data_IF_337393103463
#
_entry.id   IF_337393103463
#
_cell.length_a   1.000
_cell.length_b   1.000
_cell.length_c   1.000
_cell.angle_alpha   90.00
_cell.angle_beta   90.00
_cell.angle_gamma   90.00
#
_symmetry.space_group_name_H-M   'P 1'
#
loop_
_entity.id
_entity.type
_entity.pdbx_description
1 polymer ?
#
# COMPACT_ATOMS: atom_id res chain seq x y z
N UNK A 1 2.72 7.66 -17.15
CA UNK A 1 3.37 6.46 -16.35
C UNK A 1 3.20 4.90 -17.09
N UNK A 2 4.38 3.80 -17.46
CA UNK A 2 4.07 2.74 -17.91
C UNK A 2 3.57 1.57 -16.65
N UNK A 3 2.86 0.63 -16.95
CA UNK A 3 2.05 -0.55 -16.40
C UNK A 3 2.86 -0.74 -15.00
N UNK A 4 4.38 -0.80 -16.04
CA UNK A 4 5.57 -1.36 -15.11
C UNK A 4 5.37 -0.48 -13.41
N UNK A 5 5.03 0.21 -13.84
CA UNK A 5 5.09 1.27 -11.65
C UNK A 5 4.22 0.21 -10.73
N UNK A 6 3.10 0.18 -11.37
CA UNK A 6 2.11 -0.81 -11.02
C UNK A 6 2.13 -2.23 -11.18
N UNK A 7 2.67 -3.00 -11.48
CA UNK A 7 3.51 -4.23 -11.89
C UNK A 7 4.26 -4.49 -10.43
N UNK A 8 5.15 -3.39 -9.99
CA UNK A 8 6.44 -3.29 -9.07
C UNK A 8 5.97 -2.82 -7.77
N UNK A 9 4.61 -1.89 -7.93
CA UNK A 9 3.80 -1.69 -6.42
C UNK A 9 3.43 -3.04 -6.24
N UNK A 10 2.62 -3.85 -7.08
CA UNK A 10 2.07 -5.29 -6.96
C UNK A 10 2.67 -5.97 -6.65
N UNK A 11 3.93 -6.10 -7.02
CA UNK A 11 4.84 -7.14 -6.72
C UNK A 11 5.04 -6.76 -4.81
N UNK A 12 5.87 -5.48 -4.93
CA UNK A 12 6.01 -5.13 -3.29
C UNK A 12 5.25 -5.10 -2.43
N UNK A 13 3.80 -4.89 -3.17
CA UNK A 13 2.69 -5.24 -1.70
C UNK A 13 2.82 -6.62 -1.16
N UNK A 14 2.83 -7.65 -2.22
CA UNK A 14 2.78 -9.14 -1.79
C UNK A 14 3.76 -9.16 -1.23
N UNK A 15 4.92 -9.13 -1.62
CA UNK A 15 6.28 -9.43 -0.73
C UNK A 15 6.05 -8.47 0.78
N UNK A 16 5.57 -7.44 1.05
CA UNK A 16 5.13 -6.91 1.78
C UNK A 16 4.23 -7.53 3.46
N UNK A 17 3.24 -7.99 2.75
CA UNK A 17 2.45 -9.17 2.78
C UNK A 17 2.77 -10.52 3.18
N UNK A 18 3.42 -11.13 2.99
CA UNK A 18 3.94 -12.12 3.11
C UNK A 18 4.84 -12.21 3.96
N UNK A 19 5.96 -10.62 4.02
CA UNK A 19 6.60 -10.56 5.05
C UNK A 19 6.03 -10.38 6.60
N UNK A 20 5.24 -10.07 6.32
CA UNK A 20 4.06 -9.56 7.71
C UNK A 20 3.26 -11.23 8.01
N UNK A 21 2.84 -12.16 6.89
CA UNK A 21 2.51 -13.36 7.40
C UNK A 21 3.39 -13.95 8.05
N UNK A 22 4.74 -13.92 7.90
CA UNK A 22 5.90 -15.08 8.44
C UNK A 22 6.46 -14.22 9.81
N UNK A 23 6.52 -13.16 9.61
CA UNK A 23 6.96 -12.74 10.80
C UNK A 23 5.76 -12.13 11.91
N UNK A 24 4.72 -12.20 12.22
CA UNK A 24 3.93 -11.80 12.99
C UNK A 24 2.51 -13.00 12.76
N UNK A 25 1.99 -13.51 11.53
CA UNK A 25 1.33 -14.25 11.50
C UNK A 25 -0.07 -13.26 10.76
N UNK A 26 0.18 -12.57 10.03
CA UNK A 26 -0.67 -11.87 9.68
C UNK A 26 -1.52 -12.45 8.40
N UNK A 27 -2.66 -12.54 8.29
CA UNK A 27 -3.10 -13.25 6.99
C UNK A 27 -2.67 -12.47 5.61
N UNK A 28 -2.39 -12.74 4.54
CA UNK A 28 -2.15 -11.40 3.50
C UNK A 28 -3.64 -11.36 2.66
N UNK A 29 -4.38 -11.90 2.59
CA UNK A 29 -5.47 -11.37 2.37
C UNK A 29 -7.07 -11.55 3.56
N UNK A 30 -6.09 -10.49 4.53
CA UNK A 30 -7.22 -10.29 6.13
C UNK A 30 -7.33 -9.20 4.90
N UNK A 31 -9.19 -8.98 5.47
CA UNK A 31 -9.79 -7.67 5.53
C UNK A 31 -9.41 -6.51 6.20
N UNK A 32 -10.19 -4.98 5.22
CA UNK A 32 -9.71 -3.85 5.71
C UNK A 32 -10.07 -3.94 7.58
N UNK A 33 -11.32 -4.34 7.86
CA UNK A 33 -12.23 -4.44 9.37
C UNK A 33 -11.18 -5.42 10.24
N UNK A 34 -10.87 -6.87 9.51
CA UNK A 34 -10.34 -7.87 10.73
C UNK A 34 -8.72 -7.00 11.19
N UNK A 35 -8.29 -6.26 10.19
CA UNK A 35 -6.97 -5.59 10.11
C UNK A 35 -6.92 -4.46 11.20
N UNK A 36 -7.93 -3.65 10.81
CA UNK A 36 -8.22 -2.59 12.47
C UNK A 36 -8.50 -3.23 13.67
N UNK A 37 -9.40 -4.30 13.93
CA UNK A 37 -9.54 -5.22 14.77
C UNK A 37 -7.88 -5.81 15.36
N UNK A 38 -7.48 -6.49 14.47
CA UNK A 38 -5.98 -6.94 15.13
C UNK A 38 -5.07 -5.74 15.58
N UNK A 39 -4.84 -4.91 15.18
CA UNK A 39 -3.91 -3.31 15.40
C UNK A 39 -2.72 -3.65 16.63
N UNK A 40 -3.92 -3.99 17.44
CA UNK A 40 -3.04 -3.72 18.99
C UNK A 40 -2.30 -5.05 19.06
N UNK A 41 -2.79 -6.31 19.04
CA UNK A 41 -2.24 -7.71 18.57
C UNK A 41 -0.83 -7.38 18.14
N UNK A 42 -0.85 -7.01 16.58
CA UNK A 42 0.01 -6.92 15.34
C UNK A 42 1.07 -6.04 16.31
N UNK A 43 0.63 -5.20 16.83
CA UNK A 43 1.87 -3.82 17.43
C UNK A 43 2.66 -4.89 18.56
N UNK A 44 2.11 -5.43 19.03
CA UNK A 44 2.56 -6.12 20.14
C UNK A 44 3.42 -7.41 19.92
N UNK A 45 3.22 -8.02 18.86
CA UNK A 45 4.17 -8.88 18.26
C UNK A 45 5.61 -8.08 17.84
N UNK A 46 5.40 -7.17 16.95
CA UNK A 46 6.66 -6.31 16.01
C UNK A 46 7.01 -5.78 17.46
N UNK A 47 6.63 -5.29 18.18
CA UNK A 47 7.44 -4.83 19.43
C UNK A 47 8.92 -6.01 19.94
N UNK A 48 7.95 -6.99 20.00
CA UNK A 48 8.61 -8.16 20.59
C UNK A 48 9.67 -8.55 19.57
N UNK A 49 9.38 -8.46 18.18
CA UNK A 49 10.35 -9.05 17.19
C UNK A 49 10.44 -7.78 16.31
N UNK A 50 11.35 -6.56 16.44
CA UNK A 50 11.21 -5.86 15.05
C UNK A 50 12.05 -5.74 13.74
N UNK A 51 11.60 -5.79 13.29
CA UNK A 51 12.11 -6.14 11.56
C UNK A 51 12.37 -5.34 10.57
N UNK A 52 11.60 -4.03 10.49
CA UNK A 52 11.84 -2.62 9.70
C UNK A 52 12.27 -1.69 10.66
N UNK A 53 12.59 -0.63 9.61
CA UNK A 53 13.07 0.24 10.06
C UNK A 53 11.81 1.60 10.03
N UNK A 54 10.69 1.27 9.50
CA UNK A 54 9.52 1.90 9.15
C UNK A 54 8.40 0.83 9.41
N UNK A 55 7.64 0.41 10.20
CA UNK A 55 6.67 0.12 10.61
C UNK A 55 5.56 0.78 11.08
N UNK A 56 4.54 1.47 10.60
CA UNK A 56 3.46 2.72 10.75
C UNK A 56 2.10 1.90 9.84
N UNK A 57 1.21 1.31 11.24
CA UNK A 57 0.02 0.75 10.46
C UNK A 57 -1.02 1.90 10.78
N UNK A 58 -1.89 2.42 9.82
CA UNK A 58 -2.36 3.41 9.79
C UNK A 58 -4.05 2.95 9.71
N UNK A 59 -5.05 3.72 9.62
CA UNK A 59 -6.57 3.04 8.80
C UNK A 59 -6.90 2.07 8.57
N UNK A 60 -6.90 1.28 6.82
CA UNK A 60 -7.01 0.36 6.82
C UNK A 60 -5.31 -0.17 6.04
N UNK A 61 -4.37 0.10 6.66
CA UNK A 61 -3.28 -0.16 5.86
C UNK A 61 -2.03 -0.18 6.30
N UNK A 62 -1.11 -0.02 5.99
CA UNK A 62 0.50 -0.35 6.53
C UNK A 62 1.14 0.44 5.75
N UNK A 63 2.09 1.43 6.62
CA UNK A 63 3.59 1.86 5.38
C UNK A 63 4.39 0.99 6.17
N UNK A 64 5.82 0.73 5.39
CA UNK A 64 6.55 -0.53 5.54
C UNK A 64 7.93 -0.27 5.07
N UNK A 65 9.23 -0.43 5.55
CA UNK A 65 10.08 -0.54 5.07
C UNK A 65 11.04 -1.35 5.74
N UNK A 66 11.63 -2.04 4.56
CA UNK A 66 12.78 -2.99 4.95
C UNK A 66 13.67 -3.23 4.12
N UNK A 67 14.83 -2.90 4.78
CA UNK A 67 16.31 -2.75 3.10
C UNK A 67 15.87 -2.03 1.86
N UNK A 68 15.69 -2.20 0.91
CA UNK A 68 15.37 -1.63 0.04
C UNK A 68 13.53 -1.89 -0.66
N UNK A 69 12.88 -2.34 0.34
CA UNK A 69 11.98 -2.47 0.00
C UNK A 69 11.00 -1.06 0.76
N UNK A 70 10.32 -0.06 0.03
CA UNK A 70 9.13 0.94 0.95
C UNK A 70 8.16 0.66 0.19
N UNK A 71 7.05 0.43 1.01
CA UNK A 71 5.59 0.65 0.63
C UNK A 71 4.68 1.00 1.87
N UNK A 72 3.16 1.70 1.07
CA UNK A 72 2.70 1.98 1.86
C UNK A 72 1.59 1.52 1.10
N UNK A 73 0.44 0.41 1.91
CA UNK A 73 -1.12 -0.12 1.22
C UNK A 73 -2.22 -0.33 2.11
N UNK A 74 -3.19 -0.08 1.43
CA UNK A 74 -4.43 -0.30 2.26
C UNK A 74 -5.04 -2.26 2.12
N UNK A 75 -5.80 -2.67 3.19
CA UNK A 75 -6.37 -3.67 2.92
C UNK A 75 -7.92 -3.26 2.01
N UNK A 76 -8.00 -4.31 1.49
CA UNK A 76 -9.78 -4.12 0.63
C UNK A 76 -10.77 -4.85 1.47
N UNK A 77 -12.03 -4.52 1.43
CA UNK A 77 -13.25 -5.02 2.11
C UNK A 77 -13.37 -6.02 2.44
N UNK A 78 -13.27 -6.44 0.97
CA UNK A 78 -13.27 -8.32 0.91
C UNK A 78 -11.93 -9.12 1.17
N UNK A 79 -11.07 -8.20 1.17
CA UNK A 79 -9.57 -8.93 1.71
C UNK A 79 -8.66 -9.44 0.20
N UNK A 80 -9.16 -8.48 -0.70
CA UNK A 80 -8.69 -8.75 -2.26
C UNK A 80 -7.24 -8.06 -2.56
N UNK A 81 -6.36 -9.12 -2.89
CA UNK A 81 -4.88 -8.71 -2.78
C UNK A 81 -4.91 -7.45 -3.90
N UNK A 82 -3.61 -6.90 -4.08
CA UNK A 82 -3.21 -5.93 -5.05
C UNK A 82 -4.10 -4.48 -5.19
N UNK A 83 -5.08 -4.57 -4.09
CA UNK A 83 -5.27 -2.80 -4.30
C UNK A 83 -4.52 -1.42 -3.49
N UNK A 84 -5.19 -0.87 -4.81
CA UNK A 84 -3.81 0.43 -4.70
C UNK A 84 -5.18 1.22 -5.14
N UNK A 85 -4.30 2.61 -4.88
CA UNK A 85 -5.43 3.96 -5.03
C UNK A 85 -3.61 5.20 -5.86
N UNK A 86 -4.77 6.15 -5.99
CA UNK A 86 -3.50 7.02 -6.58
C UNK A 86 -2.18 7.79 -5.92
N UNK A 87 -2.91 7.88 -4.49
CA UNK A 87 -1.98 8.33 -3.31
C UNK A 87 -0.75 7.44 -2.89
N UNK A 88 -1.24 5.79 -3.14
CA UNK A 88 -0.52 5.01 -2.79
C UNK A 88 0.55 4.82 -3.56
N UNK A 89 0.31 5.07 -4.94
CA UNK A 89 1.26 5.07 -5.89
C UNK A 89 1.84 6.25 -5.78
N UNK A 90 1.67 7.42 -5.85
CA UNK A 90 2.34 8.51 -5.58
C UNK A 90 3.55 8.18 -4.31
N UNK A 91 3.34 7.79 -3.00
CA UNK A 91 3.97 7.45 -2.08
C UNK A 91 5.03 6.23 -2.53
N UNK A 92 4.75 5.45 -2.95
CA UNK A 92 5.61 4.21 -3.83
C UNK A 92 6.66 5.40 -4.76
N UNK A 93 6.27 6.17 -5.64
CA UNK A 93 6.85 6.47 -6.28
C UNK A 93 8.16 7.56 -6.04
N UNK A 94 7.83 7.87 -4.99
CA UNK A 94 8.52 8.62 -4.12
C UNK A 94 9.67 8.55 -3.04
N UNK A 95 9.22 6.63 -2.98
CA UNK A 95 9.61 5.86 -2.05
C UNK A 95 10.08 6.70 -0.41
N UNK A 96 8.57 7.43 -0.21
CA UNK A 96 8.59 7.64 1.22
C UNK A 96 9.49 8.92 1.73
N UNK A 97 10.53 9.49 0.49
CA UNK A 97 11.10 11.05 0.67
C UNK A 97 9.97 11.94 -0.20
N UNK A 98 8.90 12.72 0.60
CA UNK A 98 7.98 13.59 -0.01
C UNK A 98 7.46 14.41 0.89
N UNK A 99 7.57 16.03 0.68
CA UNK A 99 6.88 16.73 1.68
C UNK A 99 5.48 16.98 0.84
N UNK A 100 4.52 16.97 1.75
CA UNK A 100 3.39 17.33 1.93
C UNK A 100 2.83 18.78 1.73
N UNK A 101 4.25 19.75 2.04
CA UNK A 101 3.73 20.69 2.08
C UNK A 101 4.39 21.81 0.86
N UNK A 102 5.02 20.93 0.13
CA UNK A 102 6.14 21.77 -0.87
C UNK A 102 5.61 21.81 -2.62
N UNK A 103 6.53 21.77 -3.32
CA UNK A 103 6.57 21.37 -4.67
C UNK A 103 5.57 20.03 -5.54
N UNK A 104 5.78 18.70 -4.19
CA UNK A 104 5.58 17.73 -4.46
C UNK A 104 3.94 17.40 -4.29
N UNK A 105 3.31 18.56 -4.28
CA UNK A 105 1.93 18.24 -4.45
C UNK A 105 1.46 18.51 -6.02
N UNK A 106 2.32 19.40 -6.77
CA UNK A 106 2.61 19.11 -8.17
C UNK A 106 2.61 17.93 -8.50
N UNK A 107 3.68 16.67 -8.32
CA UNK A 107 3.95 15.20 -8.26
C UNK A 107 2.58 14.64 -8.15
N UNK A 108 1.83 14.71 -7.04
CA UNK A 108 0.73 14.26 -6.31
C UNK A 108 -0.31 14.46 -7.70
N UNK A 109 -0.62 15.70 -8.12
CA UNK A 109 -1.35 15.93 -9.37
C UNK A 109 -1.17 15.43 -10.45
N UNK A 110 0.17 15.26 -10.81
CA UNK A 110 0.16 14.50 -11.92
C UNK A 110 0.12 12.83 -12.26
N UNK A 111 0.04 12.17 -10.80
CA UNK A 111 -0.33 10.87 -10.80
C UNK A 111 -1.90 10.57 -10.76
N UNK A 112 -2.22 11.45 -9.69
CA UNK A 112 -3.71 11.58 -9.98
C UNK A 112 -4.19 11.64 -11.33
N UNK A 113 -3.68 12.52 -12.24
CA UNK A 113 -4.50 12.75 -13.31
C UNK A 113 -3.70 11.45 -14.33
N UNK A 114 -3.00 10.84 -14.11
CA UNK A 114 -2.19 9.79 -14.86
C UNK A 114 -3.42 8.64 -14.32
N UNK A 115 -3.24 8.40 -12.67
CA UNK A 115 -4.47 7.53 -12.64
C UNK A 115 -6.20 7.72 -13.10
N UNK A 116 -6.41 8.57 -13.25
CA UNK A 116 -7.82 8.97 -13.84
C UNK A 116 -7.81 8.69 -15.50
N UNK A 117 -6.81 9.00 -15.87
CA UNK A 117 -6.39 8.31 -17.75
C UNK A 117 -6.59 6.73 -17.61
N UNK A 118 -6.40 5.62 -16.46
CA UNK A 118 -5.95 4.68 -16.79
C UNK A 118 -7.73 4.32 -16.26
N UNK A 119 -8.10 4.77 -15.91
CA UNK A 119 -9.84 4.10 -15.34
C UNK A 119 -10.33 4.78 -16.41
N UNK A 120 -9.99 6.27 -17.09
CA UNK A 120 -10.83 6.33 -18.59
C UNK A 120 -10.85 5.19 -19.69
N UNK A 121 -9.17 4.86 -19.43
CA UNK A 121 -9.34 3.42 -20.30
C UNK A 121 -9.65 2.14 -20.14
N UNK A 122 -9.98 2.09 -19.26
CA UNK A 122 -10.40 1.00 -18.54
C UNK A 122 -9.72 -0.05 -18.41
N UNK A 123 -8.17 0.35 -17.64
CA UNK A 123 -7.35 -0.58 -16.96
C UNK A 123 -7.47 -0.82 -16.00
N UNK A 124 -8.19 0.29 -14.91
CA UNK A 124 -8.25 -0.29 -13.62
C UNK A 124 -9.75 -0.08 -13.90
N UNK A 125 -10.12 -1.27 -12.82
CA UNK A 125 -11.31 -1.44 -11.46
C UNK A 125 -11.51 -0.51 -10.46
N UNK A 126 -12.26 -0.27 -10.49
CA UNK A 126 -12.77 0.16 -8.78
C UNK A 126 -13.52 -0.79 -8.04
N UNK A 127 -12.80 -1.21 -6.85
CA UNK A 127 -13.73 -2.04 -6.15
C UNK A 127 -13.56 -1.21 -4.46
N UNK A 128 -14.45 -1.23 -3.69
CA UNK A 128 -14.65 -0.70 -2.12
C UNK A 128 -13.76 0.92 -2.71
N UNK A 129 -12.80 1.14 -1.71
CA UNK A 129 -12.00 2.37 -2.07
C UNK A 129 -10.62 2.28 -2.45
N UNK A 130 -10.56 1.33 -3.47
CA UNK A 130 -9.39 0.97 -3.80
C UNK A 130 -9.64 0.22 -5.17
N UNK A 131 -8.56 0.68 -6.37
CA UNK A 131 -8.45 -0.01 -7.59
C UNK A 131 -7.66 -1.02 -7.90
N UNK A 132 -7.76 -2.37 -8.64
CA UNK A 132 -7.75 -3.06 -9.17
C UNK A 132 -7.28 -3.41 -10.63
N UNK A 133 -6.47 -3.82 -10.81
CA UNK A 133 -6.26 -3.84 -12.51
C UNK A 133 -7.32 -4.96 -13.27
N UNK A 134 -7.57 -4.08 -14.28
CA UNK A 134 -8.71 -4.85 -15.05
C UNK A 134 -8.31 -6.35 -16.25
#
# INVERSE_FOLDING_TARGET
MNLSIIDSFIIDQRKAKELLHEKLGVSPDIKAIDWVNSYSDVMEKYKNNPFAITFYPHGFGLELAVGDLYIDYDYSKEGLPDGFDAWRLYVYIMAGDFNNNGPDDYFCHRVLEWFRKLESDGKVVQHDNLYYLA
#
